data_IF_928501057358
#
_entry.id   IF_928501057358
#
_cell.length_a   1.000
_cell.length_b   1.000
_cell.length_c   1.000
_cell.angle_alpha   90.00
_cell.angle_beta   90.00
_cell.angle_gamma   90.00
#
_symmetry.space_group_name_H-M   'P 1'
#
loop_
_entity.id
_entity.type
_entity.pdbx_description
1 polymer ?
#
# COMPACT_ATOMS: atom_id res chain seq x y z
N UNK A 1 -7.61 -14.73 2.45
CA UNK A 1 -6.40 -13.90 2.22
C UNK A 1 -6.11 -12.94 3.44
N UNK A 2 -4.73 -12.89 3.74
CA UNK A 2 -4.77 -12.06 4.44
C UNK A 2 -4.03 -10.50 3.70
N UNK A 3 -4.35 -9.34 4.12
CA UNK A 3 -4.29 -8.26 3.46
C UNK A 3 -3.30 -7.19 4.70
N UNK A 4 -2.61 -6.30 4.19
CA UNK A 4 -2.02 -4.92 4.50
C UNK A 4 -2.79 -4.05 3.48
N UNK A 5 -3.14 -3.05 4.25
CA UNK A 5 -4.11 -1.90 3.67
C UNK A 5 -3.77 -0.60 3.93
N UNK A 6 -2.47 0.26 2.55
CA UNK A 6 -2.48 1.26 2.71
C UNK A 6 -3.95 1.87 2.56
N UNK A 7 -4.17 3.27 2.95
CA UNK A 7 -5.27 4.19 2.92
C UNK A 7 -4.76 5.53 3.20
N UNK A 8 -4.65 6.72 2.12
CA UNK A 8 -4.30 7.82 2.23
C UNK A 8 -5.26 8.92 2.09
N UNK A 9 -5.11 9.66 2.55
CA UNK A 9 -5.59 11.50 3.00
C UNK A 9 -5.95 11.79 1.14
N UNK A 10 -6.51 12.71 1.38
CA UNK A 10 -6.28 13.59 0.24
C UNK A 10 -4.57 13.92 0.38
N UNK A 11 -3.48 14.39 -0.39
CA UNK A 11 -2.61 15.08 -0.35
C UNK A 11 -2.93 16.53 -1.52
N UNK A 12 -2.20 17.05 -0.80
CA UNK A 12 -2.39 18.94 -1.19
C UNK A 12 -2.27 19.05 -2.95
N UNK A 13 -0.94 18.12 -3.48
CA UNK A 13 -1.29 18.10 -4.98
C UNK A 13 -0.90 16.57 -5.56
N UNK A 14 -2.49 16.14 -5.89
CA UNK A 14 -2.93 14.84 -6.22
C UNK A 14 -2.21 14.59 -7.31
N UNK A 15 -1.66 15.72 -8.25
CA UNK A 15 -0.81 14.87 -9.70
C UNK A 15 0.61 14.88 -9.10
N UNK A 16 1.31 15.58 -8.52
CA UNK A 16 2.51 14.78 -8.27
C UNK A 16 2.52 13.83 -7.21
N UNK A 17 1.63 13.71 -6.41
CA UNK A 17 1.46 12.40 -5.53
C UNK A 17 1.28 11.18 -6.67
N UNK A 18 0.32 11.11 -7.31
CA UNK A 18 -0.17 10.14 -8.54
C UNK A 18 1.18 9.52 -9.34
N UNK A 19 2.28 10.80 -9.69
CA UNK A 19 3.07 10.35 -10.58
C UNK A 19 4.21 9.71 -9.74
N UNK A 20 4.48 10.11 -8.46
CA UNK A 20 5.33 9.47 -7.64
C UNK A 20 4.72 7.85 -7.26
N UNK A 21 3.61 7.97 -6.31
CA UNK A 21 2.70 6.78 -6.13
C UNK A 21 2.81 5.67 -7.31
N UNK A 22 2.57 6.00 -8.81
CA UNK A 22 2.71 4.73 -9.83
C UNK A 22 4.03 4.86 -10.41
N UNK A 23 4.53 5.65 -10.76
CA UNK A 23 6.05 5.80 -10.87
C UNK A 23 7.76 4.98 -10.63
N UNK A 24 7.30 5.54 -8.97
CA UNK A 24 8.72 5.19 -7.93
C UNK A 24 7.81 3.77 -7.08
N UNK A 25 6.72 4.23 -6.26
CA UNK A 25 6.18 3.60 -5.35
C UNK A 25 5.48 2.17 -5.36
N UNK A 26 4.82 2.01 -6.50
CA UNK A 26 4.19 1.08 -6.93
C UNK A 26 5.22 0.21 -7.45
N UNK A 27 6.17 0.36 -8.83
CA UNK A 27 7.38 -0.31 -8.88
C UNK A 27 8.23 -1.25 -7.46
N UNK A 28 8.55 -0.51 -6.40
CA UNK A 28 9.12 -0.63 -5.23
C UNK A 28 8.15 -1.96 -4.07
N UNK A 29 6.66 -1.72 -4.33
CA UNK A 29 5.80 -2.53 -3.30
C UNK A 29 5.52 -3.82 -4.01
N UNK A 30 5.41 -4.20 -5.09
CA UNK A 30 5.56 -5.14 -5.97
C UNK A 30 6.52 -5.88 -6.63
N UNK A 31 8.10 -5.32 -6.23
CA UNK A 31 9.00 -6.40 -5.70
C UNK A 31 9.16 -7.15 -4.75
N UNK A 32 8.23 -7.08 -3.64
CA UNK A 32 8.23 -7.64 -2.21
C UNK A 32 8.07 -9.53 -2.25
N UNK A 33 9.13 -10.04 -1.98
CA UNK A 33 9.01 -11.34 -1.81
C UNK A 33 7.75 -11.97 -1.17
N UNK A 34 6.78 -12.58 -1.57
CA UNK A 34 5.67 -13.14 -1.53
C UNK A 34 4.45 -12.42 -1.23
N UNK A 35 4.41 -10.95 -1.81
CA UNK A 35 3.11 -9.92 -2.13
C UNK A 35 2.52 -11.09 -3.97
N UNK A 36 1.02 -11.22 -3.73
CA UNK A 36 0.29 -11.77 -4.22
C UNK A 36 -0.67 -11.30 -5.34
N UNK A 37 -0.79 -9.82 -4.96
CA UNK A 37 -1.67 -9.27 -5.62
C UNK A 37 -1.42 -7.54 -5.28
N UNK A 38 -1.28 -7.07 -5.59
CA UNK A 38 -1.66 -5.53 -5.38
C UNK A 38 -3.06 -4.62 -5.90
N UNK A 39 -3.83 -3.97 -5.43
CA UNK A 39 -5.12 -3.76 -5.91
C UNK A 39 -5.29 -2.25 -5.34
N UNK A 40 -5.62 -1.75 -6.50
CA UNK A 40 -5.34 -0.10 -5.82
C UNK A 40 -6.49 0.86 -6.49
N UNK A 41 -7.23 1.26 -5.26
CA UNK A 41 -8.82 1.99 -5.70
C UNK A 41 -8.23 3.49 -5.32
N UNK A 42 -8.76 4.34 -6.66
CA UNK A 42 -9.05 5.96 -6.36
C UNK A 42 -10.34 6.07 -5.69
N UNK A 43 -10.65 6.76 -4.66
CA UNK A 43 -11.61 7.32 -4.26
C UNK A 43 -12.38 8.52 -4.80
N UNK A 44 -13.49 8.69 -4.94
CA UNK A 44 -14.07 9.95 -5.87
C UNK A 44 -15.15 10.06 -5.12
N UNK A 45 -15.80 11.64 -5.37
CA UNK A 45 -16.87 12.23 -4.14
C UNK A 45 -16.56 12.94 -3.28
N UNK A 46 -17.47 12.93 -2.17
CA UNK A 46 -16.82 13.80 -1.27
C UNK A 46 -15.88 12.75 -0.30
N UNK A 47 -15.27 11.88 -0.61
CA UNK A 47 -14.87 10.79 0.63
C UNK A 47 -13.36 11.92 1.28
N UNK A 48 -13.08 11.96 2.50
CA UNK A 48 -11.97 12.22 3.28
C UNK A 48 -10.47 11.38 2.95
N UNK A 49 -10.80 9.93 1.97
CA UNK A 49 -9.77 9.56 1.55
C UNK A 49 -9.49 9.51 -0.53
N UNK A 50 -8.12 9.91 -0.57
CA UNK A 50 -7.87 9.49 -2.17
C UNK A 50 -7.44 8.78 -2.65
N UNK A 51 -6.94 7.59 -2.04
CA UNK A 51 -6.32 6.19 -2.73
C UNK A 51 -6.73 5.32 -1.62
N UNK A 52 -6.58 3.88 -1.91
CA UNK A 52 -6.57 2.30 -1.32
C UNK A 52 -5.03 1.97 -1.88
N UNK A 53 -4.55 1.06 -1.30
CA UNK A 53 -3.68 0.43 -1.98
C UNK A 53 -3.49 -0.96 -1.02
N UNK A 54 -4.23 -2.42 -1.23
CA UNK A 54 -4.37 -3.26 -0.82
C UNK A 54 -3.45 -4.50 -1.34
N UNK A 55 -2.43 -4.71 -0.48
CA UNK A 55 -1.44 -5.92 -0.87
C UNK A 55 -1.88 -7.11 -0.11
N UNK A 56 -2.17 -8.34 -0.79
CA UNK A 56 -2.33 -9.66 -0.62
C UNK A 56 -1.26 -10.62 -0.06
N UNK A 57 -1.29 -11.47 0.86
CA UNK A 57 -0.82 -12.68 0.98
C UNK A 57 -1.63 -13.92 1.64
N UNK A 58 -0.56 -14.79 1.19
CA UNK A 58 -1.14 -16.11 1.52
C UNK A 58 -1.87 -16.24 2.86
N UNK A 59 -1.16 -16.12 3.92
CA UNK A 59 -1.40 -15.57 5.52
C UNK A 59 -0.97 -14.86 5.96
N UNK A 60 -0.80 -14.76 7.24
CA UNK A 60 -0.42 -13.59 8.10
C UNK A 60 0.94 -14.10 8.15
N UNK A 61 1.54 -14.92 8.33
CA UNK A 61 3.10 -15.39 8.55
C UNK A 61 3.86 -15.61 7.46
N UNK A 62 2.73 -15.02 6.19
CA UNK A 62 3.95 -15.22 4.95
C UNK A 62 3.86 -13.55 5.19
N UNK A 63 2.78 -12.92 5.23
CA UNK A 63 3.15 -11.15 5.49
C UNK A 63 3.99 -11.05 6.58
N UNK A 64 3.99 -11.91 7.60
CA UNK A 64 5.25 -11.75 8.59
C UNK A 64 6.52 -12.00 7.96
N UNK A 65 6.86 -13.14 6.55
CA UNK A 65 8.16 -13.06 6.37
C UNK A 65 8.17 -11.75 5.20
N UNK A 66 7.59 -11.43 4.74
CA UNK A 66 7.46 -10.43 3.41
C UNK A 66 7.88 -9.21 3.98
N UNK A 67 7.16 -9.04 5.61
CA UNK A 67 7.82 -7.73 5.93
C UNK A 67 9.17 -7.41 6.41
N UNK A 68 9.85 -8.53 6.61
CA UNK A 68 11.15 -8.73 6.86
C UNK A 68 12.15 -8.29 5.82
N UNK A 69 11.77 -8.32 4.55
CA UNK A 69 12.91 -8.75 3.53
C UNK A 69 13.20 -6.65 3.26
N UNK A 70 14.54 -6.92 2.80
CA UNK A 70 14.73 -5.25 1.98
C UNK A 70 13.86 -4.69 1.36
N UNK A 71 13.11 -5.09 0.27
CA UNK A 71 11.88 -4.54 -0.81
C UNK A 71 11.07 -3.81 0.12
N UNK A 72 10.38 -4.96 1.24
CA UNK A 72 9.31 -3.94 2.09
C UNK A 72 9.89 -2.59 3.08
N UNK A 73 10.90 -3.71 3.31
CA UNK A 73 11.55 -1.70 4.64
C UNK A 73 11.99 -0.74 3.52
N UNK A 74 12.01 -1.45 2.12
CA UNK A 74 12.36 -0.02 0.94
C UNK A 74 10.79 0.69 0.55
N UNK A 75 9.92 -0.08 0.57
CA UNK A 75 8.61 0.37 0.22
C UNK A 75 7.96 0.95 1.26
N UNK A 76 8.18 0.28 2.94
CA UNK A 76 7.91 1.04 3.70
C UNK A 76 8.89 3.05 3.98
N UNK A 77 10.06 2.28 3.86
CA UNK A 77 10.94 3.84 4.15
C UNK A 77 10.69 5.02 2.71
N UNK A 78 10.11 4.60 1.39
CA UNK A 78 9.47 5.09 0.91
C UNK A 78 8.09 5.90 1.10
N UNK A 79 7.13 5.15 1.18
CA UNK A 79 5.91 6.03 1.59
C UNK A 79 5.97 6.41 2.59
N UNK A 80 6.51 6.23 4.11
CA UNK A 80 6.61 7.28 4.16
C UNK A 80 7.73 8.67 4.57
N UNK A 81 8.33 8.51 3.20
CA UNK A 81 8.92 9.76 3.05
C UNK A 81 7.74 11.26 2.40
N UNK A 82 7.24 10.40 1.49
CA UNK A 82 6.77 11.05 0.35
C UNK A 82 5.20 11.18 0.82
N UNK A 83 4.51 10.60 2.09
CA UNK A 83 3.02 10.39 2.02
C UNK A 83 2.75 9.77 3.60
N UNK A 84 3.51 9.85 4.28
CA UNK A 84 4.11 9.36 5.93
C UNK A 84 2.75 10.55 6.71
N UNK A 85 2.46 11.51 6.98
CA UNK A 85 1.09 12.44 7.14
C UNK A 85 -0.02 11.41 6.58
N UNK A 86 0.22 11.38 5.44
CA UNK A 86 -1.34 10.84 4.66
C UNK A 86 -1.74 9.56 4.62
N UNK A 87 -0.73 8.55 5.25
CA UNK A 87 -0.91 6.66 4.74
C UNK A 87 -1.69 6.31 6.64
N UNK A 88 -2.75 5.78 6.33
CA UNK A 88 -2.82 5.17 7.17
C UNK A 88 -2.60 3.37 7.24
N UNK A 89 -1.98 2.27 7.83
CA UNK A 89 -1.75 1.17 7.69
C UNK A 89 -2.59 0.03 8.61
N UNK A 90 -3.55 -0.84 7.98
CA UNK A 90 -4.69 -1.83 8.73
C UNK A 90 -3.82 -3.00 8.15
N UNK A 91 -5.09 -3.58 8.32
CA UNK A 91 -4.23 -5.21 8.13
C UNK A 91 -5.72 -6.40 8.36
N UNK A 92 -5.78 -7.38 7.34
CA UNK A 92 -7.27 -7.88 7.78
C UNK A 92 -7.16 -9.12 6.69
N UNK A 93 -7.85 -9.91 7.36
CA UNK A 93 -8.37 -11.34 6.64
C UNK A 93 -9.64 -11.09 5.92
N UNK A 94 -9.53 -12.12 4.81
CA UNK A 94 -10.89 -12.03 3.92
C UNK A 94 -11.07 -13.29 4.32
N UNK A 95 -12.86 -12.64 4.83
CA UNK A 95 -13.61 -14.08 5.39
C UNK A 95 -14.73 -14.67 4.42
N UNK A 96 -14.39 -14.21 3.39
CA UNK A 96 -15.55 -14.69 2.00
C UNK A 96 -14.73 -15.11 1.02
N UNK A 97 -13.39 -15.30 1.02
CA UNK A 97 -12.29 -15.38 -0.22
C UNK A 97 -12.57 -16.88 -0.80
#
# INVERSE_FOLDING_TARGET
MYKMIALFKKPEDTEKFDQYYFETHIPLTEKIPGLRKVEITKMSGSSPYYLMCEMYYDSKEAFKAASKTEESKASGKDVMGFAGDLVTFMFGEEVNG
#
